data_IF_009505200129
#
_entry.id   IF_009505200129
#
_cell.length_a   1.000
_cell.length_b   1.000
_cell.length_c   1.000
_cell.angle_alpha   90.00
_cell.angle_beta   90.00
_cell.angle_gamma   90.00
#
_symmetry.space_group_name_H-M   'P 1'
#
loop_
_entity.id
_entity.type
_entity.pdbx_description
1 polymer ?
#
# COMPACT_ATOMS: atom_id res chain seq x y z
N UNK A 1 -24.63 -37.33 -2.40
CA UNK A 1 -24.72 -37.05 -2.37
C UNK A 1 -24.07 -36.32 -1.97
N UNK A 2 -24.28 -36.25 -2.32
CA UNK A 2 -23.62 -35.29 -2.23
C UNK A 2 -23.29 -34.93 -2.01
N UNK A 3 -22.64 -35.05 -2.59
CA UNK A 3 -22.18 -34.06 -2.30
C UNK A 3 -22.27 -33.64 -2.27
N UNK A 4 -21.92 -33.04 -2.39
CA UNK A 4 -21.48 -32.76 -2.34
C UNK A 4 -21.10 -31.90 -2.28
N UNK A 5 -21.37 -31.92 -2.30
CA UNK A 5 -20.70 -31.30 -2.68
C UNK A 5 -20.40 -30.97 -1.94
N UNK A 6 -20.36 -30.65 -2.28
CA UNK A 6 -19.91 -29.79 -2.04
C UNK A 6 -19.60 -29.47 -2.15
N UNK A 7 -19.76 -29.68 -2.27
CA UNK A 7 -18.96 -28.81 -2.37
C UNK A 7 -18.76 -28.08 -2.87
N UNK A 8 -18.14 -28.25 -2.60
CA UNK A 8 -18.49 -26.99 -2.80
C UNK A 8 -17.85 -26.75 -2.62
N UNK A 9 -17.41 -26.06 -3.02
CA UNK A 9 -17.11 -25.30 -2.65
C UNK A 9 -17.22 -24.34 -2.26
N UNK A 10 -17.08 -24.44 -2.79
CA UNK A 10 -16.45 -23.55 -2.60
C UNK A 10 -16.16 -22.98 -2.74
N UNK A 11 -15.97 -23.06 -3.04
CA UNK A 11 -15.81 -22.00 -2.71
C UNK A 11 -15.61 -21.54 -2.80
N UNK A 12 -15.18 -21.62 -2.94
CA UNK A 12 -14.57 -20.56 -3.00
C UNK A 12 -14.66 -20.44 -3.19
N UNK A 13 -14.66 -19.96 -3.55
CA UNK A 13 -14.45 -18.92 -2.75
C UNK A 13 -14.55 -18.03 -3.26
N UNK A 14 -14.32 -17.98 -2.97
CA UNK A 14 -14.69 -17.17 -2.90
C UNK A 14 -14.47 -16.71 -3.19
N UNK A 15 -14.40 -16.56 -2.06
CA UNK A 15 -13.86 -15.55 -2.00
C UNK A 15 -13.83 -14.35 -2.28
N UNK A 16 -13.67 -14.24 -2.47
CA UNK A 16 -13.72 -13.56 -2.65
C UNK A 16 -14.39 -12.75 -2.25
N UNK A 17 -14.62 -13.06 -3.12
CA UNK A 17 -15.08 -11.86 -2.95
C UNK A 17 -15.32 -11.26 -1.52
N UNK A 18 -15.55 -11.56 -1.59
CA UNK A 18 -15.78 -11.09 -0.60
C UNK A 18 -15.05 -10.41 0.11
N UNK A 19 -14.51 -10.30 -0.39
CA UNK A 19 -14.43 -9.43 -0.25
C UNK A 19 -14.15 -8.48 0.24
N UNK A 20 -14.67 -7.60 -0.30
CA UNK A 20 -14.00 -6.50 0.51
C UNK A 20 -14.40 -6.63 1.66
N UNK A 21 -14.14 -7.20 2.47
CA UNK A 21 -14.42 -7.63 3.83
C UNK A 21 -13.87 -6.75 4.16
N UNK A 22 -14.37 -6.04 6.08
CA UNK A 22 -13.43 -5.35 6.80
C UNK A 22 -11.71 -5.79 6.65
N UNK A 23 -10.99 -5.45 6.38
CA UNK A 23 -9.64 -5.88 6.76
C UNK A 23 -8.74 -6.18 5.23
N UNK A 24 -9.89 -6.91 3.76
CA UNK A 24 -9.16 -7.59 2.87
C UNK A 24 -8.43 -6.43 2.14
N UNK A 25 -7.08 -6.71 1.53
CA UNK A 25 -6.46 -6.04 0.78
C UNK A 25 -6.86 -5.97 -0.73
N UNK A 26 -6.78 -5.36 -1.49
CA UNK A 26 -7.13 -5.35 -2.78
C UNK A 26 -6.09 -3.77 -3.20
N UNK A 27 -5.65 -4.34 -4.93
CA UNK A 27 -5.16 -3.24 -5.60
C UNK A 27 -5.88 -2.41 -6.06
N UNK A 28 -5.18 -0.80 -5.83
CA UNK A 28 -6.24 0.33 -5.52
C UNK A 28 -6.33 0.68 -7.61
N UNK A 29 -5.23 -0.04 -8.24
CA UNK A 29 -5.49 0.51 -9.63
C UNK A 29 -6.27 -1.13 -10.41
N UNK A 30 -6.58 -2.38 -9.41
CA UNK A 30 -7.41 -3.19 -10.38
C UNK A 30 -8.08 -3.74 -9.47
N UNK A 31 -8.12 -3.23 -8.51
CA UNK A 31 -9.38 -4.11 -7.71
C UNK A 31 -9.01 -5.74 -7.37
N UNK A 32 -7.32 -6.06 -7.96
CA UNK A 32 -7.27 -7.90 -7.68
C UNK A 32 -7.04 -7.50 -6.30
N UNK A 33 -7.73 -8.96 -5.42
CA UNK A 33 -7.65 -9.47 -3.85
C UNK A 33 -6.39 -9.91 -3.78
N UNK A 34 -5.46 -9.38 -2.52
CA UNK A 34 -4.38 -9.51 -2.14
C UNK A 34 -4.48 -9.89 -0.42
N UNK A 35 -3.23 -10.56 0.25
CA UNK A 35 -2.85 -10.56 1.35
C UNK A 35 -2.09 -9.71 1.88
N UNK A 36 -2.20 -9.39 3.04
CA UNK A 36 -2.41 -8.50 3.47
C UNK A 36 -0.51 -8.78 3.62
N UNK A 37 -0.55 -6.96 3.71
CA UNK A 37 0.87 -6.69 3.24
C UNK A 37 1.52 -7.05 2.09
N UNK A 38 0.99 -7.05 1.18
CA UNK A 38 1.20 -7.82 -0.06
C UNK A 38 1.73 -6.70 -1.02
N UNK A 39 3.33 -6.92 -1.28
CA UNK A 39 3.94 -5.75 -1.88
C UNK A 39 5.36 -5.97 -2.66
N UNK A 40 5.50 -6.00 -3.51
CA UNK A 40 6.63 -6.55 -4.39
C UNK A 40 7.92 -5.97 -4.21
N UNK A 41 8.81 -7.07 -4.14
CA UNK A 41 9.85 -6.83 -4.19
C UNK A 41 10.64 -5.68 -4.78
N UNK A 42 10.93 -4.78 -3.84
CA UNK A 42 11.95 -3.34 -5.27
C UNK A 42 10.65 -2.19 -4.47
N UNK A 43 9.70 -2.51 -4.39
CA UNK A 43 8.40 -1.51 -3.99
C UNK A 43 8.60 -0.31 -2.77
N UNK A 44 7.65 0.16 -3.01
CA UNK A 44 6.95 1.01 -1.49
C UNK A 44 5.60 0.87 -1.52
N UNK A 45 4.87 0.19 -0.72
CA UNK A 45 3.14 0.02 -0.56
C UNK A 45 2.67 1.08 0.54
N UNK A 46 1.56 1.77 0.03
CA UNK A 46 1.06 2.46 1.18
C UNK A 46 -0.53 1.48 0.97
N UNK A 47 -1.02 1.96 2.00
CA UNK A 47 -2.43 1.58 2.36
C UNK A 47 -3.52 1.74 2.99
N UNK A 48 -4.74 2.07 2.78
CA UNK A 48 -5.76 3.19 3.29
C UNK A 48 -6.13 2.57 4.27
N UNK A 49 -5.78 1.04 5.10
CA UNK A 49 -6.49 0.66 6.30
C UNK A 49 -5.05 0.21 6.97
N UNK A 50 -5.12 -0.37 8.02
CA UNK A 50 -4.46 -0.11 9.20
C UNK A 50 -3.66 -2.36 8.59
N UNK A 51 -2.54 -2.82 8.81
CA UNK A 51 -1.82 -3.79 9.02
C UNK A 51 -2.32 -4.15 7.70
N UNK A 52 -1.73 -3.33 6.73
CA UNK A 52 -1.48 -3.68 5.33
C UNK A 52 -2.83 -4.35 4.45
N UNK A 53 -3.80 -3.44 4.61
CA UNK A 53 -5.41 -3.85 4.39
C UNK A 53 -6.07 -2.35 3.36
N UNK A 54 -6.86 -2.69 3.02
CA UNK A 54 -7.88 -1.86 2.18
C UNK A 54 -7.04 -1.58 0.85
N UNK A 55 -6.94 -0.54 0.09
CA UNK A 55 -6.67 -0.05 -1.12
C UNK A 55 -5.04 0.01 -1.10
N UNK A 56 -4.28 -0.78 -1.66
CA UNK A 56 -2.63 -0.69 -2.49
C UNK A 56 -2.12 0.58 -3.18
N UNK A 57 -1.65 1.10 -2.93
CA UNK A 57 -0.92 2.10 -4.03
C UNK A 57 0.27 1.41 -3.85
N UNK A 58 1.41 1.36 -4.73
CA UNK A 58 2.75 0.91 -5.06
C UNK A 58 3.03 1.28 -5.90
N UNK A 59 4.89 1.64 -5.47
CA UNK A 59 5.45 1.91 -6.56
C UNK A 59 6.93 2.02 -6.62
N UNK A 60 7.83 1.88 -7.28
CA UNK A 60 9.22 1.53 -7.26
C UNK A 60 9.80 2.63 -7.54
N UNK A 61 9.32 3.72 -7.89
CA UNK A 61 10.30 5.34 -8.03
C UNK A 61 9.28 6.31 -7.30
N UNK A 62 10.63 7.46 -7.12
CA UNK A 62 9.73 8.01 -6.59
C UNK A 62 8.21 8.93 -7.40
N UNK A 63 7.41 9.70 -6.61
CA UNK A 63 6.54 9.87 -7.25
C UNK A 63 6.37 11.56 -6.54
N UNK A 64 5.66 12.59 -7.26
CA UNK A 64 6.32 14.10 -6.61
C UNK A 64 4.65 14.49 -6.51
N UNK A 65 3.75 13.68 -7.39
CA UNK A 65 2.38 13.51 -7.17
C UNK A 65 1.44 12.71 -7.52
N UNK A 66 1.07 11.68 -6.46
CA UNK A 66 -0.01 10.88 -6.25
C UNK A 66 -1.19 10.76 -7.39
N UNK A 67 -1.78 12.02 -7.77
CA UNK A 67 -2.84 11.76 -8.45
C UNK A 67 -2.24 12.29 -9.80
N UNK A 68 -1.38 11.93 -10.51
CA UNK A 68 -0.75 11.85 -11.79
C UNK A 68 0.11 11.57 -11.77
N UNK A 69 0.58 11.06 -13.39
CA UNK A 69 2.17 10.31 -13.64
C UNK A 69 1.42 8.36 -14.03
N UNK A 70 2.24 7.68 -14.52
CA UNK A 70 2.37 6.78 -14.38
C UNK A 70 1.42 5.84 -13.53
N UNK A 71 1.85 6.15 -12.15
CA UNK A 71 0.77 5.09 -11.14
C UNK A 71 0.16 6.27 -10.83
N UNK A 72 -1.26 6.18 -10.51
CA UNK A 72 -1.85 7.08 -9.77
C UNK A 72 -2.66 6.49 -8.77
N UNK A 73 -2.71 7.23 -7.43
CA UNK A 73 -3.34 6.21 -6.10
C UNK A 73 -4.91 6.99 -6.03
N UNK A 74 -5.65 5.77 -6.71
CA UNK A 74 -7.06 6.47 -6.58
C UNK A 74 -7.71 7.21 -5.23
N UNK A 75 -7.43 7.07 -4.31
CA UNK A 75 -8.01 7.25 -3.23
C UNK A 75 -7.07 8.87 -2.51
N UNK A 76 -6.18 8.99 -2.52
CA UNK A 76 -4.85 10.05 -2.29
C UNK A 76 -5.76 11.19 -1.89
N UNK A 77 -6.64 11.16 -2.14
CA UNK A 77 -7.54 12.90 -2.08
C UNK A 77 -8.87 12.76 -0.80
N UNK A 78 -8.75 11.32 -1.43
CA UNK A 78 -9.99 11.21 -0.17
C UNK A 78 -10.30 10.32 0.93
N UNK A 79 -9.09 9.36 1.26
CA UNK A 79 -8.44 9.14 2.00
C UNK A 79 -7.26 8.75 3.00
N UNK A 80 -6.77 8.52 3.91
CA UNK A 80 -5.58 8.69 4.66
C UNK A 80 -5.12 7.24 4.49
N UNK A 81 -3.56 7.56 4.34
CA UNK A 81 -2.71 6.29 4.26
C UNK A 81 -2.83 5.87 5.91
N UNK A 82 -2.67 4.65 6.25
CA UNK A 82 -2.80 4.13 7.65
C UNK A 82 -1.58 3.24 8.13
N UNK A 83 -0.71 2.82 6.47
CA UNK A 83 -0.02 1.39 6.78
C UNK A 83 0.89 1.84 5.62
N UNK A 84 2.38 1.63 5.63
CA UNK A 84 3.46 1.10 4.70
C UNK A 84 4.25 0.16 5.04
N UNK A 85 4.75 -0.48 4.16
CA UNK A 85 5.43 -1.40 3.59
C UNK A 85 6.85 -0.89 2.90
N UNK A 86 8.30 -0.51 3.64
CA UNK A 86 9.28 -0.59 2.28
C UNK A 86 9.88 -1.91 1.88
N UNK A 87 9.69 -2.26 0.82
CA UNK A 87 10.28 -3.84 0.52
C UNK A 87 11.42 -3.52 -1.05
N UNK A 88 11.50 -1.77 -0.61
CA UNK A 88 12.84 -1.52 -1.42
C UNK A 88 14.17 -2.39 -1.31
N UNK A 89 14.97 -2.62 -2.23
CA UNK A 89 16.37 -3.61 -2.57
C UNK A 89 17.62 -2.68 -2.76
N UNK A 90 17.10 -1.39 -3.10
CA UNK A 90 18.49 -0.24 -3.37
C UNK A 90 19.39 -0.18 -1.88
N UNK A 91 21.47 -0.34 -2.25
CA UNK A 91 21.92 -0.52 -0.80
C UNK A 91 22.18 1.14 -0.97
N UNK A 92 21.46 1.96 -1.69
CA UNK A 92 22.04 3.37 -1.60
C UNK A 92 20.92 4.01 -1.28
N UNK A 93 19.91 3.84 -1.76
CA UNK A 93 17.95 4.49 -0.93
C UNK A 93 17.67 3.47 -0.14
N UNK A 94 17.92 3.89 1.21
CA UNK A 94 17.11 2.49 2.04
C UNK A 94 15.82 2.95 3.16
N UNK A 95 15.78 4.53 2.65
CA UNK A 95 14.63 4.80 3.33
C UNK A 95 13.50 5.37 2.28
N UNK A 96 12.42 5.42 2.42
CA UNK A 96 11.09 6.46 2.18
C UNK A 96 10.53 7.19 2.72
N UNK A 97 10.23 8.43 2.33
CA UNK A 97 10.36 9.88 2.77
C UNK A 97 9.01 9.92 2.21
N UNK A 98 8.07 10.15 2.96
CA UNK A 98 6.34 10.54 2.46
C UNK A 98 5.88 11.97 2.89
N UNK A 99 4.80 12.45 2.38
CA UNK A 99 4.74 13.67 2.40
C UNK A 99 3.63 14.34 2.23
N UNK A 100 2.82 15.39 3.05
CA UNK A 100 1.25 15.66 3.22
C UNK A 100 0.95 15.95 1.80
N UNK A 101 1.96 17.07 0.98
CA UNK A 101 1.71 17.58 -0.38
C UNK A 101 2.34 17.20 -1.90
N UNK A 102 2.21 17.53 -2.91
CA UNK A 102 2.44 17.30 -3.81
C UNK A 102 4.00 17.87 -3.60
N UNK A 103 5.06 17.69 -4.73
CA UNK A 103 6.53 17.99 -4.65
C UNK A 103 7.18 17.78 -3.38
N UNK A 104 7.07 16.72 -2.66
CA UNK A 104 7.93 16.52 -1.78
C UNK A 104 7.83 17.80 -0.42
N UNK A 105 7.10 18.14 -0.01
CA UNK A 105 6.66 19.47 0.53
C UNK A 105 5.83 18.61 2.08
N UNK A 106 5.73 18.98 3.05
CA UNK A 106 5.51 18.61 4.65
C UNK A 106 5.52 17.48 4.90
N UNK A 107 6.70 17.18 5.23
CA UNK A 107 7.36 15.57 5.49
C UNK A 107 6.43 15.31 6.59
N UNK A 108 5.74 14.20 6.19
CA UNK A 108 5.02 13.22 7.25
C UNK A 108 5.71 12.20 8.16
N UNK A 109 6.93 11.44 7.37
CA UNK A 109 7.49 10.25 8.15
C UNK A 109 8.59 9.89 6.75
N UNK A 110 9.06 8.62 7.23
CA UNK A 110 10.18 7.67 7.04
C UNK A 110 9.62 6.22 7.07
N UNK A 111 9.86 5.31 6.52
CA UNK A 111 10.57 4.20 6.57
C UNK A 111 11.45 3.32 5.99
N UNK A 112 12.01 2.75 6.52
CA UNK A 112 13.19 2.06 6.25
C UNK A 112 13.28 0.44 5.59
N UNK A 113 14.19 0.41 4.84
CA UNK A 113 13.84 -0.66 4.42
C UNK A 113 13.80 -1.91 4.95
N UNK A 114 12.74 -2.66 4.68
CA UNK A 114 12.32 -3.83 5.37
C UNK A 114 11.59 -3.54 6.28
N UNK A 115 11.20 -2.76 6.71
CA UNK A 115 10.17 -2.52 7.65
C UNK A 115 8.68 -2.28 7.25
N UNK A 116 7.71 -2.04 8.15
CA UNK A 116 6.76 -2.39 7.77
C UNK A 116 5.74 -2.11 9.06
N UNK A 117 4.59 -1.12 9.15
CA UNK A 117 3.46 -1.28 9.85
C UNK A 117 3.02 -0.32 9.52
N UNK A 118 2.10 0.23 11.07
CA UNK A 118 0.88 1.09 11.09
C UNK A 118 1.31 2.85 11.41
N UNK A 119 0.61 3.50 10.77
CA UNK A 119 1.43 5.14 11.24
C UNK A 119 1.03 5.21 12.39
N UNK A 120 1.43 5.92 13.08
CA UNK A 120 1.33 6.72 14.84
C UNK A 120 -0.37 7.38 14.40
N UNK A 121 -0.24 8.01 13.83
CA UNK A 121 -1.45 8.87 13.22
C UNK A 121 -1.77 8.64 11.54
N UNK A 122 -2.92 9.09 10.97
CA UNK A 122 -3.25 8.94 9.60
C UNK A 122 -2.93 10.21 9.08
N UNK A 123 -2.62 10.16 7.70
CA UNK A 123 -2.25 11.36 6.99
C UNK A 123 -2.67 11.02 5.66
N UNK A 124 -3.51 12.18 4.97
CA UNK A 124 -3.23 11.93 3.48
C UNK A 124 -1.66 12.28 2.83
N UNK A 125 -1.49 12.11 1.96
CA UNK A 125 -0.43 11.57 1.38
C UNK A 125 0.04 11.91 0.12
N UNK A 126 0.60 12.56 -0.25
CA UNK A 126 0.68 13.19 -2.29
C UNK A 126 1.81 13.47 -2.48
N UNK A 127 2.94 12.75 -1.67
CA UNK A 127 4.22 12.64 -2.76
C UNK A 127 4.98 12.07 -1.61
N UNK A 128 6.01 10.99 -2.42
CA UNK A 128 7.20 10.19 -1.34
C UNK A 128 8.16 10.10 -2.04
N UNK A 129 9.77 9.96 -1.46
CA UNK A 129 10.72 9.99 -2.80
C UNK A 129 11.65 9.08 -1.70
N UNK A 130 12.27 8.23 -2.87
CA UNK A 130 13.41 7.48 -1.87
C UNK A 130 14.53 8.24 -1.52
N UNK A 131 15.69 7.83 -0.32
CA UNK A 131 16.33 8.45 0.53
C UNK A 131 17.52 7.98 0.99
N UNK A 132 18.78 8.50 0.59
CA UNK A 132 19.88 7.61 1.34
C UNK A 132 19.77 7.81 2.77
N UNK A 133 20.64 6.80 3.61
CA UNK A 133 21.62 6.68 4.85
C UNK A 133 19.58 6.74 5.61
N UNK A 134 19.76 7.06 6.81
CA UNK A 134 18.88 6.99 7.66
C UNK A 134 17.22 7.71 7.79
N UNK A 135 16.42 7.16 7.96
CA UNK A 135 15.25 8.05 8.19
C UNK A 135 15.15 9.23 9.00
N UNK A 136 15.46 9.71 9.28
CA UNK A 136 15.69 11.15 9.95
C UNK A 136 16.60 12.02 10.07
#
# INVERSE_FOLDING_TARGET
>A
MVVGVAAPSAQAVAPVAQAAAVGAAYDSETGQALAAWDCNTGNVCFWNEFGGTGGRCMWDVADPDWTSGSVKCSWATSKEVKSVYNRGTSSSLTGVVFYRNTGYNNRIGCTRQGQKGDLAGTYQVRSHQWTSGRCG
#
